data_IF_280143378741
#
_entry.id   IF_280143378741
#
_cell.length_a   1.000
_cell.length_b   1.000
_cell.length_c   1.000
_cell.angle_alpha   90.00
_cell.angle_beta   90.00
_cell.angle_gamma   90.00
#
_symmetry.space_group_name_H-M   'P 1'
#
loop_
_entity.id
_entity.type
_entity.pdbx_description
1 polymer ?
#
# COMPACT_ATOMS: atom_id res chain seq x y z
N UNK A 1 8.25 -49.28 -17.18
CA UNK A 1 9.31 -47.82 -17.57
C UNK A 1 9.78 -46.95 -17.36
N UNK A 2 10.86 -46.55 -15.96
CA UNK A 2 10.57 -45.41 -15.19
C UNK A 2 12.29 -45.55 -15.08
N UNK A 3 13.15 -45.40 -15.82
CA UNK A 3 14.55 -45.33 -15.62
C UNK A 3 15.39 -44.64 -16.28
N UNK A 4 15.08 -43.15 -16.59
CA UNK A 4 16.56 -43.27 -18.15
C UNK A 4 16.94 -41.91 -17.58
N UNK A 5 15.79 -40.57 -16.90
CA UNK A 5 16.36 -39.64 -16.59
C UNK A 5 17.07 -39.00 -15.61
N UNK A 6 17.28 -39.72 -14.80
CA UNK A 6 18.33 -39.56 -13.76
C UNK A 6 20.00 -39.83 -14.03
N UNK A 7 20.44 -40.68 -15.15
CA UNK A 7 21.51 -40.68 -15.29
C UNK A 7 22.27 -39.69 -16.35
N UNK A 8 21.15 -39.05 -17.49
CA UNK A 8 21.79 -38.00 -18.14
C UNK A 8 21.75 -36.47 -17.20
N UNK A 9 21.34 -35.87 -16.27
CA UNK A 9 21.52 -35.08 -15.23
C UNK A 9 22.94 -35.00 -14.41
N UNK A 10 23.45 -36.27 -14.21
CA UNK A 10 24.50 -36.70 -13.47
C UNK A 10 25.87 -36.29 -15.10
N UNK A 11 25.65 -37.18 -15.68
CA UNK A 11 26.55 -36.49 -16.56
C UNK A 11 26.97 -34.86 -17.01
N UNK A 12 25.16 -34.19 -17.04
CA UNK A 12 25.40 -32.64 -17.74
C UNK A 12 26.27 -32.24 -16.08
N UNK A 13 25.78 -32.42 -14.96
CA UNK A 13 26.44 -32.01 -13.81
C UNK A 13 28.49 -32.58 -13.97
N UNK A 14 28.57 -33.42 -14.19
CA UNK A 14 29.80 -33.53 -14.02
C UNK A 14 30.59 -32.59 -15.22
N UNK A 15 30.33 -32.49 -16.60
CA UNK A 15 30.50 -31.93 -17.92
C UNK A 15 30.96 -30.41 -17.20
N UNK A 16 29.41 -30.01 -16.12
CA UNK A 16 29.56 -28.36 -15.73
C UNK A 16 31.08 -28.25 -14.99
N UNK A 17 31.15 -29.04 -14.15
CA UNK A 17 32.06 -29.42 -13.06
C UNK A 17 33.59 -29.02 -13.88
N UNK A 18 33.93 -30.31 -14.57
CA UNK A 18 34.79 -30.16 -15.34
C UNK A 18 35.25 -29.00 -16.20
N UNK A 19 34.04 -28.93 -16.84
CA UNK A 19 34.49 -27.22 -17.27
C UNK A 19 35.05 -26.04 -16.67
N UNK A 20 34.24 -25.76 -15.29
CA UNK A 20 34.75 -25.00 -14.50
C UNK A 20 36.32 -25.15 -14.07
N UNK A 21 36.60 -26.52 -13.64
CA UNK A 21 37.96 -26.45 -13.13
C UNK A 21 38.61 -26.56 -14.26
N UNK A 22 38.48 -26.52 -15.78
CA UNK A 22 39.52 -26.16 -16.86
C UNK A 22 39.36 -24.88 -16.87
N UNK A 23 38.46 -24.15 -16.82
CA UNK A 23 38.57 -22.77 -16.44
C UNK A 23 39.46 -21.96 -15.26
N UNK A 24 39.08 -22.28 -14.14
CA UNK A 24 40.28 -22.05 -12.99
C UNK A 24 41.41 -22.55 -12.95
N UNK A 25 41.50 -23.49 -13.64
CA UNK A 25 43.39 -24.34 -14.36
C UNK A 25 44.15 -23.42 -15.33
N UNK A 26 42.96 -22.72 -16.65
CA UNK A 26 43.71 -21.39 -17.66
C UNK A 26 44.15 -20.39 -16.90
N UNK A 27 42.84 -19.61 -15.86
CA UNK A 27 43.11 -18.29 -15.18
C UNK A 27 44.92 -18.34 -14.87
N UNK A 28 44.92 -19.63 -13.77
CA UNK A 28 46.06 -19.43 -13.24
C UNK A 28 46.99 -19.81 -13.63
N UNK A 29 47.54 -19.81 -14.91
CA UNK A 29 48.94 -20.06 -15.68
C UNK A 29 49.28 -18.76 -16.44
N UNK A 30 48.34 -17.47 -16.03
CA UNK A 30 49.05 -16.62 -17.05
C UNK A 30 49.98 -15.31 -15.86
N UNK A 31 50.35 -15.60 -14.57
CA UNK A 31 51.01 -14.69 -13.71
C UNK A 31 52.05 -15.49 -14.02
N UNK A 32 52.96 -15.35 -14.52
CA UNK A 32 54.46 -15.85 -14.50
C UNK A 32 55.37 -15.73 -15.65
N UNK A 33 55.43 -14.12 -15.97
CA UNK A 33 56.96 -14.06 -16.54
C UNK A 33 57.05 -12.31 -16.84
N UNK A 34 58.18 -11.68 -16.23
CA UNK A 34 58.70 -11.01 -16.23
C UNK A 34 60.07 -10.67 -15.34
N UNK A 35 61.46 -11.18 -15.07
CA UNK A 35 62.08 -10.42 -14.35
C UNK A 35 63.43 -10.71 -15.33
N UNK A 36 64.45 -9.48 -15.17
CA UNK A 36 65.84 -9.97 -15.35
C UNK A 36 66.50 -9.06 -16.07
N UNK A 37 67.43 -8.34 -16.15
CA UNK A 37 68.27 -7.68 -14.82
C UNK A 37 69.26 -6.42 -15.33
N UNK A 38 69.61 -5.77 -15.03
CA UNK A 38 70.75 -5.08 -15.73
C UNK A 38 71.47 -3.68 -14.64
N UNK A 39 72.46 -4.00 -13.42
CA UNK A 39 73.14 -3.07 -13.05
C UNK A 39 74.00 -2.36 -13.72
N UNK A 40 74.46 -1.39 -13.12
CA UNK A 40 75.86 -0.91 -12.43
C UNK A 40 76.08 0.51 -11.61
N UNK A 41 76.23 0.55 -10.81
CA UNK A 41 77.21 1.11 -9.36
C UNK A 41 77.21 2.39 -10.16
N UNK A 42 77.20 3.45 -9.69
CA UNK A 42 77.82 5.00 -8.92
C UNK A 42 77.63 5.59 -7.86
N UNK A 43 78.94 5.74 -7.24
CA UNK A 43 78.86 6.14 -6.06
C UNK A 43 79.10 7.79 -6.22
N UNK A 44 78.27 9.01 -5.58
CA UNK A 44 79.04 10.12 -5.29
C UNK A 44 78.20 10.58 -4.45
N UNK A 45 79.53 10.69 -3.18
CA UNK A 45 79.58 11.83 -1.95
C UNK A 45 78.89 13.40 -2.06
N UNK A 46 77.93 13.47 -0.84
CA UNK A 46 77.47 14.83 -0.44
C UNK A 46 78.49 15.88 -0.87
N UNK A 47 77.72 17.16 -0.35
CA UNK A 47 78.52 17.98 0.96
C UNK A 47 76.92 18.24 1.74
N UNK A 48 77.24 18.43 2.96
CA UNK A 48 76.57 19.59 3.84
C UNK A 48 75.84 20.51 3.43
N UNK A 49 74.86 20.75 3.73
CA UNK A 49 73.96 22.12 4.71
C UNK A 49 73.28 23.20 3.87
N UNK A 50 72.20 22.64 4.46
CA UNK A 50 71.29 23.92 4.07
C UNK A 50 69.85 23.41 4.65
N UNK A 51 69.45 24.30 5.58
CA UNK A 51 68.30 24.75 6.71
C UNK A 51 67.13 25.00 5.24
N UNK A 52 66.19 23.70 5.33
CA UNK A 52 65.24 23.79 4.67
C UNK A 52 64.04 24.61 5.23
N UNK A 53 63.91 25.72 4.97
CA UNK A 53 62.90 25.98 5.21
C UNK A 53 61.41 25.47 5.05
N UNK A 54 60.46 25.09 6.12
CA UNK A 54 59.45 24.54 5.56
C UNK A 54 58.48 25.35 4.85
N UNK A 55 58.59 25.13 3.05
CA UNK A 55 57.64 25.72 2.26
C UNK A 55 56.80 25.24 2.79
N UNK A 56 55.41 26.32 3.33
CA UNK A 56 53.98 25.09 3.17
C UNK A 56 53.80 25.09 1.34
N UNK A 57 53.36 23.86 1.24
CA UNK A 57 52.76 23.41 -0.18
C UNK A 57 51.77 24.37 -0.48
N UNK A 58 51.07 24.09 -1.32
CA UNK A 58 49.98 24.74 -1.75
C UNK A 58 49.17 24.21 -1.13
N UNK A 59 47.71 25.64 -0.23
CA UNK A 59 47.04 24.86 0.50
C UNK A 59 46.07 24.22 -0.11
N UNK A 60 45.33 23.25 0.42
CA UNK A 60 44.71 21.89 -0.52
C UNK A 60 43.43 22.89 -0.44
N UNK A 61 42.78 23.00 -1.69
CA UNK A 61 41.34 23.34 -2.24
C UNK A 61 40.37 22.49 -1.46
N UNK A 62 39.04 23.18 -0.39
CA UNK A 62 38.04 22.55 -0.01
C UNK A 62 37.08 23.37 -0.35
N UNK A 63 35.68 22.50 -0.32
CA UNK A 63 34.16 22.83 -0.09
C UNK A 63 34.08 22.57 1.01
N UNK A 64 33.31 23.39 1.41
CA UNK A 64 33.01 23.19 3.10
C UNK A 64 31.65 24.12 2.84
N UNK A 65 30.70 22.81 3.92
CA UNK A 65 29.19 23.20 4.49
C UNK A 65 29.17 23.70 5.77
N UNK A 66 27.95 24.31 6.35
CA UNK A 66 27.97 24.57 7.65
C UNK A 66 26.56 23.86 8.11
N UNK A 67 26.68 23.00 9.03
CA UNK A 67 25.97 22.07 10.14
C UNK A 67 24.72 22.85 9.84
N UNK A 68 23.58 22.85 9.81
CA UNK A 68 22.12 23.28 10.03
C UNK A 68 21.75 22.71 11.00
N UNK A 69 20.81 23.11 11.71
CA UNK A 69 20.03 22.63 12.89
C UNK A 69 18.16 22.93 12.23
N UNK A 70 17.72 21.77 11.87
CA UNK A 70 16.40 20.93 11.23
C UNK A 70 15.52 20.77 11.45
N UNK A 71 14.22 20.27 11.76
CA UNK A 71 13.01 19.29 11.86
C UNK A 71 13.75 18.13 10.68
N UNK A 72 14.06 17.08 11.16
CA UNK A 72 13.94 15.84 9.58
C UNK A 72 12.98 14.98 10.20
N UNK A 73 12.30 14.61 9.18
CA UNK A 73 11.18 13.79 9.44
C UNK A 73 12.26 12.28 9.11
N UNK A 74 11.17 11.57 9.88
CA UNK A 74 11.95 10.36 10.05
C UNK A 74 10.26 8.67 8.85
N UNK A 75 10.91 8.71 8.35
CA UNK A 75 9.73 7.91 7.05
C UNK A 75 10.27 6.41 7.29
N UNK A 76 9.25 5.40 7.70
CA UNK A 76 9.78 3.89 7.09
C UNK A 76 8.66 3.98 5.92
N UNK A 77 9.39 3.05 5.27
CA UNK A 77 9.27 3.15 3.63
C UNK A 77 8.62 1.42 3.70
N UNK A 78 8.10 0.69 2.68
CA UNK A 78 7.60 -0.37 2.35
C UNK A 78 6.86 -0.75 1.09
N UNK A 79 7.12 -1.77 0.64
CA UNK A 79 6.59 -1.56 -0.70
C UNK A 79 4.91 -1.98 -0.49
N UNK A 80 3.66 -1.85 -1.19
CA UNK A 80 2.41 -1.86 -0.92
C UNK A 80 1.41 -2.44 -2.28
N UNK A 81 0.70 -2.88 -1.97
CA UNK A 81 -0.72 -3.07 -3.05
C UNK A 81 -1.59 -1.69 -2.98
N UNK A 82 -2.14 -1.45 -3.40
CA UNK A 82 -3.49 -1.01 -3.07
C UNK A 82 -4.59 -1.72 -3.28
N UNK A 83 -5.44 -1.93 -2.22
CA UNK A 83 -6.53 -2.74 -2.19
C UNK A 83 -7.90 -1.55 -1.84
N UNK A 84 -9.49 -2.55 -2.85
CA UNK A 84 -10.49 -1.98 -2.49
C UNK A 84 -10.97 -1.66 -0.84
N UNK A 85 -11.48 -0.56 -0.39
CA UNK A 85 -12.04 -0.67 0.95
C UNK A 85 -12.85 -2.00 0.76
N UNK A 86 -13.71 -2.48 0.09
CA UNK A 86 -14.77 -3.92 0.01
C UNK A 86 -15.22 -3.76 -1.59
N UNK A 87 -14.65 -5.09 -1.75
CA UNK A 87 -14.95 -5.59 -3.09
C UNK A 87 -16.26 -6.59 -2.88
N UNK A 88 -17.37 -6.61 -3.91
CA UNK A 88 -18.14 -6.84 -3.64
C UNK A 88 -19.28 -7.94 -5.11
N UNK A 89 -18.87 -8.91 -4.98
CA UNK A 89 -19.64 -9.90 -6.63
C UNK A 89 -21.33 -9.97 -6.63
N UNK A 90 -21.42 -9.00 -7.02
CA UNK A 90 -23.35 -9.06 -7.20
C UNK A 90 -23.95 -10.79 -7.78
N UNK A 91 -24.23 -10.81 -7.07
CA UNK A 91 -24.83 -12.49 -7.31
C UNK A 91 -26.67 -12.39 -7.25
N UNK A 92 -27.50 -13.02 -8.40
CA UNK A 92 -28.68 -13.26 -7.88
C UNK A 92 -29.17 -14.38 -6.80
N UNK A 93 -29.99 -13.88 -6.19
CA UNK A 93 -30.81 -14.90 -4.84
C UNK A 93 -31.56 -15.78 -5.46
N UNK A 94 -32.09 -15.43 -6.51
CA UNK A 94 -33.14 -16.37 -7.62
C UNK A 94 -32.90 -16.69 -8.68
N UNK A 95 -33.30 -17.76 -9.24
CA UNK A 95 -32.98 -18.36 -10.74
C UNK A 95 -34.18 -17.60 -11.76
N UNK A 96 -33.50 -17.60 -12.98
CA UNK A 96 -34.89 -17.01 -14.15
C UNK A 96 -33.71 -15.79 -14.75
N UNK A 97 -34.62 -15.66 -16.52
CA UNK A 97 -34.01 -15.20 -17.47
C UNK A 97 -33.84 -13.45 -16.76
N UNK A 98 -32.37 -13.11 -17.42
CA UNK A 98 -32.05 -11.47 -16.86
C UNK A 98 -32.76 -10.99 -18.22
N UNK A 99 -33.86 -10.16 -17.89
CA UNK A 99 -33.95 -9.41 -18.67
C UNK A 99 -33.61 -7.90 -18.97
N UNK A 100 -33.23 -7.27 -17.95
CA UNK A 100 -32.31 -5.89 -17.79
C UNK A 100 -31.41 -5.61 -17.30
N UNK A 101 -30.29 -4.64 -17.88
CA UNK A 101 -29.11 -4.34 -17.15
C UNK A 101 -29.32 -2.68 -16.58
N UNK A 102 -29.38 -2.41 -15.52
CA UNK A 102 -29.34 -0.40 -15.30
C UNK A 102 -28.59 0.04 -15.20
N UNK A 103 -27.18 -0.65 -15.15
CA UNK A 103 -25.96 0.05 -15.26
C UNK A 103 -24.93 0.53 -16.29
N UNK A 104 -23.93 1.03 -16.25
CA UNK A 104 -22.50 1.12 -17.60
C UNK A 104 -21.83 0.60 -16.53
N UNK A 105 -20.78 -0.18 -17.56
CA UNK A 105 -19.89 -0.61 -17.16
C UNK A 105 -18.66 0.56 -16.22
N UNK A 106 -18.20 0.57 -15.47
CA UNK A 106 -17.13 1.69 -14.78
C UNK A 106 -18.18 2.69 -14.27
N UNK A 107 -19.13 3.22 -14.11
CA UNK A 107 -20.59 3.69 -13.69
C UNK A 107 -20.12 3.83 -12.05
N UNK A 108 -19.98 4.73 -11.32
CA UNK A 108 -20.53 5.06 -9.58
C UNK A 108 -21.65 4.70 -9.54
N UNK A 109 -22.21 3.77 -8.79
CA UNK A 109 -23.35 3.32 -8.15
C UNK A 109 -23.99 3.78 -6.47
N UNK A 110 -24.63 3.93 -5.63
CA UNK A 110 -25.01 3.81 -4.58
C UNK A 110 -25.78 2.66 -4.45
N UNK A 111 -25.41 2.30 -2.87
CA UNK A 111 -26.33 1.27 -2.13
C UNK A 111 -27.73 1.11 -2.37
N UNK A 112 -28.30 0.30 -2.76
CA UNK A 112 -30.09 0.40 -3.16
C UNK A 112 -30.09 0.82 -5.18
N UNK A 113 -29.33 1.61 -5.20
CA UNK A 113 -29.61 1.50 -7.05
C UNK A 113 -29.74 0.09 -7.29
N UNK A 114 -30.82 0.70 -8.56
CA UNK A 114 -30.77 -0.71 -9.11
C UNK A 114 -30.34 -1.75 -10.39
N UNK A 115 -29.41 -2.31 -10.31
CA UNK A 115 -28.38 -3.09 -11.49
C UNK A 115 -29.05 -3.82 -12.04
N UNK A 116 -29.74 -5.03 -12.16
CA UNK A 116 -30.33 -5.66 -13.05
C UNK A 116 -31.53 -6.39 -12.72
N UNK A 117 -32.40 -6.78 -13.70
CA UNK A 117 -33.90 -7.31 -13.63
C UNK A 117 -34.08 -8.57 -14.13
N UNK A 118 -34.49 -9.90 -12.94
CA UNK A 118 -34.95 -11.16 -13.58
C UNK A 118 -36.34 -11.23 -14.12
N UNK A 119 -37.15 -11.80 -14.43
CA UNK A 119 -38.05 -11.93 -15.12
C UNK A 119 -38.96 -12.07 -13.90
N UNK A 120 -39.44 -11.16 -13.61
CA UNK A 120 -40.52 -11.26 -12.47
C UNK A 120 -41.92 -11.92 -12.72
N UNK A 121 -42.01 -12.57 -13.59
CA UNK A 121 -43.68 -13.18 -14.23
C UNK A 121 -43.85 -14.45 -13.30
N UNK A 122 -42.93 -15.40 -13.01
CA UNK A 122 -43.21 -16.20 -12.21
C UNK A 122 -43.61 -16.14 -10.65
N UNK A 123 -42.56 -15.45 -10.11
CA UNK A 123 -42.85 -14.64 -8.78
C UNK A 123 -44.14 -13.82 -8.23
N UNK A 124 -44.69 -13.43 -9.44
CA UNK A 124 -45.80 -12.54 -9.44
C UNK A 124 -46.86 -13.38 -9.41
N UNK A 125 -47.07 -14.30 -10.63
CA UNK A 125 -48.03 -15.53 -10.37
C UNK A 125 -47.94 -16.28 -8.65
N UNK A 126 -46.83 -16.58 -8.54
CA UNK A 126 -46.70 -16.99 -7.15
C UNK A 126 -46.77 -16.60 -5.93
N UNK A 127 -46.79 -14.95 -6.10
CA UNK A 127 -47.49 -14.03 -4.82
C UNK A 127 -48.97 -13.83 -5.09
N UNK A 128 -49.31 -13.63 -6.18
CA UNK A 128 -51.06 -13.70 -6.82
C UNK A 128 -51.93 -15.05 -6.21
N UNK A 129 -50.72 -16.61 -5.91
CA UNK A 129 -51.73 -17.40 -5.62
C UNK A 129 -51.49 -17.62 -4.27
N UNK A 130 -50.39 -16.93 -3.98
CA UNK A 130 -50.69 -17.03 -2.04
C UNK A 130 -51.46 -16.10 -1.44
N UNK A 131 -51.61 -14.79 -2.26
CA UNK A 131 -52.67 -13.73 -1.86
C UNK A 131 -53.94 -14.08 -1.65
N UNK A 132 -54.45 -15.16 -2.72
CA UNK A 132 -55.60 -15.90 -3.15
C UNK A 132 -55.99 -16.81 -2.37
N UNK A 133 -55.00 -17.45 -1.70
CA UNK A 133 -54.91 -18.44 -0.45
C UNK A 133 -55.47 -17.34 1.08
N UNK A 134 -54.84 -16.91 1.32
CA UNK A 134 -55.14 -15.80 2.28
C UNK A 134 -56.60 -15.27 2.03
N UNK A 135 -56.86 -14.63 1.14
CA UNK A 135 -58.06 -13.98 1.17
C UNK A 135 -59.25 -15.05 1.49
N UNK A 136 -59.39 -16.43 1.09
CA UNK A 136 -59.60 -17.55 1.12
C UNK A 136 -60.19 -18.09 2.68
N UNK A 137 -58.95 -17.33 3.33
CA UNK A 137 -58.79 -18.13 4.66
C UNK A 137 -59.75 -17.26 5.56
N UNK A 138 -58.94 -16.02 5.30
CA UNK A 138 -59.55 -15.22 5.78
C UNK A 138 -61.28 -14.73 6.05
N UNK A 139 -61.74 -14.84 4.63
CA UNK A 139 -63.37 -15.54 4.75
C UNK A 139 -64.00 -16.62 5.59
N UNK A 140 -62.87 -17.55 5.66
CA UNK A 140 -63.66 -18.76 6.61
C UNK A 140 -63.66 -18.26 7.66
N UNK A 141 -62.39 -17.55 8.31
CA UNK A 141 -62.10 -17.04 9.74
C UNK A 141 -63.57 -16.15 10.18
N UNK A 142 -63.69 -15.39 9.42
CA UNK A 142 -64.83 -14.49 9.38
C UNK A 142 -66.47 -15.12 9.42
N UNK A 143 -66.33 -16.20 9.07
CA UNK A 143 -67.64 -16.93 9.38
C UNK A 143 -67.50 -18.09 10.53
N UNK A 144 -66.44 -18.70 10.67
CA UNK A 144 -66.19 -19.35 12.26
C UNK A 144 -66.07 -18.27 13.16
N UNK A 145 -65.94 -16.96 13.10
CA UNK A 145 -66.08 -16.37 14.36
C UNK A 145 -67.76 -15.55 14.36
N UNK A 146 -68.76 -15.29 13.12
CA UNK A 146 -69.51 -15.23 13.26
C UNK A 146 -70.65 -16.40 14.04
N UNK A 147 -70.35 -17.44 13.64
CA UNK A 147 -70.79 -18.60 14.05
C UNK A 147 -70.38 -18.91 15.86
N UNK A 148 -69.18 -18.57 16.03
CA UNK A 148 -68.59 -18.10 17.56
C UNK A 148 -69.55 -17.57 17.96
N UNK A 149 -70.11 -16.19 17.77
CA UNK A 149 -70.57 -15.24 18.28
C UNK A 149 -72.11 -15.95 18.24
N UNK A 150 -72.62 -16.33 17.74
CA UNK A 150 -73.77 -16.71 17.26
C UNK A 150 -73.76 -18.24 18.29
N UNK A 151 -73.15 -18.96 18.43
CA UNK A 151 -73.35 -19.97 19.68
C UNK A 151 -72.47 -19.55 21.43
N UNK A 152 -71.88 -18.51 21.42
CA UNK A 152 -72.09 -17.76 22.96
C UNK A 152 -73.28 -17.11 22.82
N UNK A 153 -74.05 -16.25 22.10
CA UNK A 153 -75.44 -16.20 22.36
C UNK A 153 -76.28 -17.50 23.34
N UNK A 154 -76.12 -18.09 21.94
CA UNK A 154 -77.31 -19.28 22.67
C UNK A 154 -76.82 -19.97 23.92
N UNK A 155 -75.61 -20.36 24.00
CA UNK A 155 -75.04 -21.18 25.08
C UNK A 155 -75.19 -20.25 26.18
N UNK A 156 -75.82 -18.78 26.36
CA UNK A 156 -76.81 -17.76 27.34
C UNK A 156 -78.05 -18.49 28.36
N UNK A 157 -78.59 -18.85 27.10
CA UNK A 157 -80.41 -19.70 27.32
C UNK A 157 -80.05 -20.95 27.12
N UNK A 158 -78.93 -21.38 27.28
CA UNK A 158 -78.84 -22.73 27.42
C UNK A 158 -79.11 -24.10 26.70
N UNK A 159 -79.03 -23.07 25.28
CA UNK A 159 -79.83 -23.66 24.30
C UNK A 159 -78.44 -24.76 23.07
N UNK A 160 -77.04 -24.56 23.58
CA UNK A 160 -76.69 -25.52 22.99
C UNK A 160 -75.56 -25.74 24.20
N UNK A 161 -75.08 -26.97 23.91
CA UNK A 161 -73.80 -27.85 24.90
C UNK A 161 -72.27 -27.01 24.82
N UNK A 162 -71.90 -27.15 26.04
CA UNK A 162 -70.69 -26.47 26.38
C UNK A 162 -69.24 -26.72 25.33
N UNK A 163 -69.69 -28.38 24.62
CA UNK A 163 -68.80 -28.62 24.49
C UNK A 163 -68.65 -28.48 22.42
N UNK A 164 -69.88 -27.76 21.85
CA UNK A 164 -70.09 -27.37 20.79
C UNK A 164 -69.62 -26.06 20.49
N UNK A 165 -69.78 -24.98 21.83
CA UNK A 165 -68.99 -24.28 21.92
C UNK A 165 -68.13 -24.31 21.83
N UNK A 166 -67.13 -25.07 22.89
CA UNK A 166 -65.75 -25.05 23.10
C UNK A 166 -65.13 -25.55 21.46
N UNK A 167 -65.84 -26.48 20.31
CA UNK A 167 -65.24 -26.66 19.16
C UNK A 167 -65.38 -25.22 18.47
N UNK A 168 -66.67 -24.33 18.67
CA UNK A 168 -66.48 -23.41 17.28
C UNK A 168 -65.18 -22.12 18.18
N UNK A 169 -65.08 -22.35 19.32
CA UNK A 169 -63.69 -21.56 19.74
C UNK A 169 -62.32 -22.36 19.22
N UNK A 170 -62.46 -23.72 18.92
CA UNK A 170 -61.04 -24.44 18.84
C UNK A 170 -60.99 -23.73 17.32
N UNK A 171 -62.29 -24.06 16.60
CA UNK A 171 -62.10 -23.62 15.09
C UNK A 171 -61.64 -22.40 14.48
N UNK A 172 -62.04 -21.33 15.51
CA UNK A 172 -61.66 -19.86 15.29
C UNK A 172 -60.16 -19.89 15.33
N UNK A 173 -59.28 -20.97 16.99
CA UNK A 173 -58.06 -20.98 16.86
C UNK A 173 -57.16 -21.32 15.76
N UNK A 174 -57.68 -22.86 15.40
CA UNK A 174 -57.32 -23.69 14.28
C UNK A 174 -56.99 -22.19 12.73
N UNK A 175 -57.93 -21.88 12.46
CA UNK A 175 -58.51 -20.68 11.38
C UNK A 175 -57.55 -19.74 11.77
N UNK A 176 -57.35 -18.86 13.18
CA UNK A 176 -56.45 -17.88 12.80
C UNK A 176 -54.66 -18.63 12.89
N UNK A 177 -54.49 -19.70 13.53
CA UNK A 177 -53.30 -20.38 12.90
C UNK A 177 -52.86 -20.84 11.54
N UNK A 178 -54.17 -21.24 10.65
CA UNK A 178 -53.78 -20.89 9.05
C UNK A 178 -53.75 -19.97 8.87
N UNK A 179 -53.86 -18.81 9.07
CA UNK A 179 -54.00 -17.37 8.41
C UNK A 179 -52.63 -16.76 8.69
N UNK A 180 -51.81 -17.15 9.70
CA UNK A 180 -50.47 -16.95 10.07
C UNK A 180 -49.66 -17.93 9.01
N UNK A 181 -49.59 -18.73 8.67
CA UNK A 181 -49.12 -19.64 7.91
C UNK A 181 -49.49 -19.44 6.67
N UNK A 182 -50.77 -18.70 6.14
CA UNK A 182 -50.64 -17.91 4.69
C UNK A 182 -49.87 -16.66 4.32
N UNK A 183 -49.93 -16.11 5.35
CA UNK A 183 -48.99 -14.48 5.94
C UNK A 183 -48.03 -15.08 5.85
N UNK A 184 -47.40 -16.08 6.16
CA UNK A 184 -45.76 -16.59 6.53
C UNK A 184 -45.65 -16.88 4.82
N UNK A 185 -46.92 -17.35 3.85
CA UNK A 185 -46.13 -18.05 2.94
C UNK A 185 -46.57 -16.53 1.76
N UNK A 186 -47.45 -15.75 1.44
CA UNK A 186 -47.12 -14.14 1.20
C UNK A 186 -45.97 -13.77 1.45
N UNK A 187 -45.64 -13.79 2.62
CA UNK A 187 -44.11 -12.70 2.98
C UNK A 187 -42.60 -13.63 1.89
N UNK A 188 -43.09 -14.57 1.81
CA UNK A 188 -41.97 -15.43 1.13
C UNK A 188 -42.08 -15.27 -0.40
N UNK A 189 -43.01 -15.51 -0.75
CA UNK A 189 -43.65 -14.99 -2.42
C UNK A 189 -43.13 -13.71 -2.65
N UNK A 190 -43.54 -12.66 -1.74
CA UNK A 190 -42.68 -11.52 -1.96
C UNK A 190 -41.24 -11.50 -1.86
N UNK A 191 -40.82 -11.98 -1.01
CA UNK A 191 -39.66 -11.91 -0.90
C UNK A 191 -39.04 -12.45 -2.33
N UNK A 192 -39.26 -13.05 -2.30
CA UNK A 192 -38.62 -13.67 -3.89
C UNK A 192 -38.89 -12.86 -5.49
N UNK A 193 -40.10 -12.32 -5.02
CA UNK A 193 -40.22 -11.19 -6.19
C UNK A 193 -39.88 -9.92 -5.92
N UNK A 194 -39.24 -9.54 -4.63
CA UNK A 194 -38.27 -8.75 -4.64
C UNK A 194 -36.94 -8.99 -4.76
N UNK A 195 -35.82 -10.31 -4.67
CA UNK A 195 -34.61 -10.60 -5.34
C UNK A 195 -34.97 -10.54 -6.91
N UNK A 196 -36.04 -10.75 -7.85
CA UNK A 196 -35.53 -10.77 -8.89
C UNK A 196 -35.58 -9.39 -9.19
N UNK A 197 -35.08 -7.93 -8.34
CA UNK A 197 -34.74 -6.79 -8.76
C UNK A 197 -33.21 -6.53 -8.02
N UNK A 198 -32.78 -6.82 -8.51
CA UNK A 198 -30.75 -7.22 -8.07
C UNK A 198 -30.30 -5.86 -7.83
N UNK A 199 -30.31 -5.39 -6.40
CA UNK A 199 -29.49 -3.45 -6.00
C UNK A 199 -28.13 -3.66 -5.77
N UNK A 200 -27.42 -2.59 -5.74
CA UNK A 200 -26.01 -2.79 -5.10
C UNK A 200 -26.51 -2.88 -3.75
N UNK A 201 -24.92 -3.53 -3.01
CA UNK A 201 -25.46 -4.13 -2.01
C UNK A 201 -24.40 -2.75 -0.81
N UNK A 202 -23.76 -2.47 -1.58
CA UNK A 202 -22.73 -1.25 -1.41
C UNK A 202 -22.23 -0.03 -2.49
N UNK A 203 -22.08 1.40 -1.61
CA UNK A 203 -21.64 2.32 -2.83
C UNK A 203 -20.30 1.92 -3.49
N UNK A 204 -20.05 2.10 -4.70
CA UNK A 204 -19.14 2.05 -5.28
C UNK A 204 -18.85 1.90 -6.99
N UNK A 205 -17.64 1.28 -7.78
CA UNK A 205 -17.77 1.55 -9.32
C UNK A 205 -18.48 0.33 -9.51
N UNK A 206 -18.56 0.19 -10.36
CA UNK A 206 -19.07 -1.10 -11.12
C UNK A 206 -18.13 -1.67 -11.86
N UNK A 207 -17.70 -2.74 -12.07
CA UNK A 207 -16.82 -3.36 -12.75
C UNK A 207 -17.32 -3.96 -14.59
N UNK A 208 -16.44 -4.63 -15.00
CA UNK A 208 -17.66 -4.99 -16.25
C UNK A 208 -18.19 -5.93 -16.00
N UNK A 209 -19.66 -5.90 -17.02
CA UNK A 209 -20.21 -7.47 -16.75
C UNK A 209 -19.93 -8.27 -16.79
N UNK A 210 -21.04 -9.67 -16.12
CA UNK A 210 -20.12 -11.23 -16.40
C UNK A 210 -21.22 -12.13 -17.14
N UNK A 211 -22.34 -11.07 -17.56
CA UNK A 211 -23.56 -11.64 -18.16
C UNK A 211 -24.14 -10.89 -19.03
N UNK A 212 -24.83 -11.22 -20.11
CA UNK A 212 -25.59 -10.60 -20.91
C UNK A 212 -27.04 -10.98 -20.93
N UNK A 213 -28.31 -9.74 -21.33
CA UNK A 213 -29.57 -9.69 -21.04
C UNK A 213 -30.14 -10.77 -22.10
N UNK A 214 -30.69 -11.74 -21.12
CA UNK A 214 -31.55 -12.80 -22.29
C UNK A 214 -30.59 -14.24 -21.78
N UNK A 215 -29.45 -14.05 -21.30
CA UNK A 215 -28.99 -15.10 -20.23
C UNK A 215 -29.78 -15.87 -19.47
N UNK A 216 -30.40 -17.12 -19.21
CA UNK A 216 -30.32 -17.40 -17.57
C UNK A 216 -29.38 -17.16 -16.81
N UNK A 217 -29.32 -17.20 -15.03
CA UNK A 217 -29.29 -16.79 -14.19
C UNK A 217 -29.67 -17.62 -12.93
N UNK A 218 -28.61 -18.72 -12.42
CA UNK A 218 -29.21 -19.19 -11.52
C UNK A 218 -28.09 -18.70 -9.74
N UNK A 219 -29.19 -18.95 -8.81
CA UNK A 219 -28.73 -18.67 -7.76
C UNK A 219 -27.54 -19.49 -7.05
N UNK A 220 -27.41 -20.20 -7.99
CA UNK A 220 -26.22 -21.26 -7.41
C UNK A 220 -24.61 -20.93 -8.12
N UNK A 221 -25.15 -19.56 -8.92
CA UNK A 221 -23.85 -19.49 -9.81
C UNK A 221 -22.58 -18.75 -9.11
N UNK A 222 -21.54 -19.00 -9.56
CA UNK A 222 -20.13 -17.86 -8.65
C UNK A 222 -19.73 -16.92 -9.29
N UNK A 223 -19.86 -16.83 -10.52
CA UNK A 223 -19.64 -15.87 -11.24
C UNK A 223 -20.52 -14.38 -10.98
N UNK A 224 -21.49 -14.43 -10.59
CA UNK A 224 -22.14 -13.02 -10.40
C UNK A 224 -22.68 -12.27 -11.84
N UNK A 225 -23.26 -11.55 -11.39
CA UNK A 225 -23.41 -10.24 -12.61
C UNK A 225 -22.52 -9.48 -13.03
N UNK A 226 -22.10 -8.56 -11.91
CA UNK A 226 -21.03 -7.77 -12.03
C UNK A 226 -20.49 -7.81 -10.36
N UNK A 227 -19.06 -7.04 -10.03
CA UNK A 227 -18.41 -6.79 -9.20
C UNK A 227 -18.39 -5.17 -8.50
N UNK A 228 -18.72 -4.75 -7.82
CA UNK A 228 -18.65 -3.78 -6.96
C UNK A 228 -17.46 -3.38 -6.46
N UNK A 229 -16.94 -2.71 -6.70
CA UNK A 229 -15.31 -1.94 -6.14
C UNK A 229 -15.75 -0.50 -5.40
N UNK A 230 -15.33 -0.55 -4.26
CA UNK A 230 -15.31 0.48 -3.62
C UNK A 230 -13.79 1.05 -3.24
N UNK A 231 -14.00 2.48 -4.10
CA UNK A 231 -12.49 3.11 -4.46
C UNK A 231 -12.38 4.60 -3.47
N UNK A 232 -13.76 4.72 -2.79
CA UNK A 232 -13.76 5.85 -2.45
C UNK A 232 -14.38 5.53 -0.51
N UNK A 233 -13.64 5.33 0.33
CA UNK A 233 -11.80 5.31 0.61
C UNK A 233 -11.63 4.43 -0.24
N UNK A 234 -10.17 4.16 -0.42
CA UNK A 234 -9.31 2.88 -0.41
C UNK A 234 -8.46 2.74 0.50
N UNK A 235 -7.84 1.41 0.42
CA UNK A 235 -6.66 0.95 1.30
C UNK A 235 -5.68 0.41 0.69
N UNK A 236 -4.03 1.13 1.34
CA UNK A 236 -3.19 0.72 1.00
C UNK A 236 -2.68 -0.57 2.24
N UNK A 237 -2.54 -1.47 1.67
CA UNK A 237 -2.16 -3.05 2.19
C UNK A 237 0.00 -2.50 2.02
N UNK A 238 0.52 -2.33 2.74
CA UNK A 238 1.99 -2.78 2.67
C UNK A 238 3.09 -3.24 3.89
N UNK A 239 4.18 -3.71 3.49
CA UNK A 239 4.77 -4.27 4.84
C UNK A 239 5.98 -3.89 5.33
N UNK A 240 5.95 -3.72 6.71
CA UNK A 240 7.32 -3.21 7.04
C UNK A 240 8.27 -4.18 8.06
N UNK A 241 9.84 -4.14 8.21
CA UNK A 241 10.57 -5.07 8.98
C UNK A 241 9.67 -5.52 10.37
N UNK A 242 10.14 -6.50 11.14
CA UNK A 242 9.43 -6.72 12.47
C UNK A 242 10.26 -5.76 12.94
N UNK A 243 11.82 -5.36 12.84
CA UNK A 243 12.55 -4.32 13.81
C UNK A 243 11.52 -2.91 14.00
N UNK A 244 10.70 -2.66 12.83
CA UNK A 244 10.28 -1.06 13.31
C UNK A 244 8.75 -0.86 13.72
N UNK A 245 8.34 -2.64 14.56
CA UNK A 245 7.04 -2.64 14.90
C UNK A 245 7.31 -1.73 16.13
N UNK A 246 8.11 -1.97 17.21
CA UNK A 246 7.96 -1.22 18.26
C UNK A 246 7.92 0.05 17.96
N UNK A 247 8.40 0.94 16.88
CA UNK A 247 8.22 2.42 16.61
C UNK A 247 7.00 2.90 16.36
N UNK A 248 6.52 2.04 16.12
CA UNK A 248 5.08 2.29 15.03
C UNK A 248 4.29 2.01 16.29
N UNK A 249 4.16 1.27 17.08
CA UNK A 249 3.36 0.90 18.34
C UNK A 249 3.58 1.81 19.06
N UNK A 250 4.89 2.27 19.51
CA UNK A 250 4.40 3.54 20.24
C UNK A 250 3.99 5.04 19.69
N UNK A 251 4.34 5.31 19.04
CA UNK A 251 3.84 6.18 18.26
C UNK A 251 1.81 6.40 18.22
N UNK A 252 1.82 5.17 17.89
CA UNK A 252 0.01 5.02 18.07
C UNK A 252 -0.41 5.30 19.55
N UNK A 253 0.34 4.43 20.15
CA UNK A 253 -0.02 4.55 21.91
C UNK A 253 0.29 5.49 22.46
N UNK A 254 0.94 6.82 21.73
CA UNK A 254 1.17 8.45 21.94
C UNK A 254 -0.04 9.44 21.39
N UNK A 255 -1.01 8.77 20.87
CA UNK A 255 -1.55 9.41 20.20
C UNK A 255 -1.79 9.67 18.82
N UNK A 256 -0.52 9.56 18.42
CA UNK A 256 -0.21 10.61 17.42
C UNK A 256 -0.70 10.08 15.63
N UNK A 257 -1.71 10.64 15.04
CA UNK A 257 -1.68 10.23 13.69
C UNK A 257 -0.94 9.79 12.84
N UNK A 258 -0.22 8.39 12.32
CA UNK A 258 0.80 8.29 11.46
C UNK A 258 0.05 8.73 10.16
N UNK A 259 0.67 9.70 9.39
CA UNK A 259 0.29 9.76 8.07
C UNK A 259 1.01 8.72 7.22
N UNK A 260 0.58 8.88 5.96
CA UNK A 260 1.14 7.97 4.74
C UNK A 260 1.46 8.50 3.53
N UNK A 261 2.14 8.30 2.87
CA UNK A 261 2.23 8.72 1.70
C UNK A 261 2.18 7.14 0.81
N UNK A 262 1.16 7.76 0.01
CA UNK A 262 1.92 7.14 -1.46
C UNK A 262 2.20 7.41 -2.56
N UNK A 263 3.42 6.66 -2.90
CA UNK A 263 4.43 6.91 -4.20
C UNK A 263 3.79 5.97 -5.23
N UNK A 264 4.83 6.79 -6.42
CA UNK A 264 4.59 6.05 -7.88
C UNK A 264 5.80 5.09 -7.45
N UNK A 265 6.00 3.80 -8.55
CA UNK A 265 6.74 2.69 -8.51
C UNK A 265 8.28 2.99 -8.20
N UNK A 266 8.42 4.45 -9.08
CA UNK A 266 9.86 4.87 -8.87
C UNK A 266 10.03 6.22 -8.14
N UNK A 267 9.58 5.85 -6.81
CA UNK A 267 9.30 7.42 -5.78
C UNK A 267 9.51 8.46 -6.27
N UNK A 268 9.25 9.08 -7.50
CA UNK A 268 9.58 10.45 -8.27
C UNK A 268 8.06 11.47 -8.20
N UNK A 269 6.72 10.71 -7.87
CA UNK A 269 5.73 11.12 -7.62
C UNK A 269 4.93 10.79 -6.70
N UNK A 270 4.76 11.67 -5.67
CA UNK A 270 3.62 11.46 -4.51
C UNK A 270 1.97 11.42 -5.31
N UNK A 271 1.48 10.29 -5.12
CA UNK A 271 0.39 10.24 -5.58
C UNK A 271 -1.12 10.42 -4.83
N UNK A 272 -0.98 10.11 -3.35
CA UNK A 272 -2.01 10.33 -2.55
C UNK A 272 -1.60 10.55 -0.93
N UNK A 273 -2.25 11.25 -0.18
CA UNK A 273 -2.06 11.09 1.43
C UNK A 273 -2.93 10.33 1.96
N UNK A 274 -2.60 9.15 3.05
CA UNK A 274 -3.49 8.40 4.09
C UNK A 274 -2.95 8.35 5.28
N UNK A 275 -3.88 7.68 5.96
CA UNK A 275 -3.46 7.88 6.97
C UNK A 275 -3.43 6.13 7.88
N UNK A 276 -2.51 5.79 8.97
CA UNK A 276 -2.40 4.30 9.10
C UNK A 276 -4.04 3.59 9.88
N UNK A 277 -4.60 3.03 9.16
CA UNK A 277 -5.60 2.37 9.45
C UNK A 277 -5.77 1.04 10.74
N UNK A 278 -4.32 0.33 10.55
CA UNK A 278 -3.85 -0.77 11.39
C UNK A 278 -2.76 -1.50 10.85
N UNK A 279 -2.57 -2.34 12.19
CA UNK A 279 -1.44 -3.43 11.55
C UNK A 279 -2.15 -4.46 11.44
N UNK A 280 -1.46 -5.67 11.51
CA UNK A 280 -2.16 -6.99 11.25
C UNK A 280 -1.69 -7.62 12.37
N UNK A 281 -2.22 -8.90 12.87
CA UNK A 281 -2.34 -9.33 14.21
C UNK A 281 -0.91 -10.48 14.23
N UNK A 282 -0.33 -10.76 13.04
CA UNK A 282 0.77 -11.72 13.13
C UNK A 282 1.68 -11.15 11.66
N UNK A 283 3.01 -11.30 12.11
CA UNK A 283 4.22 -11.43 11.61
C UNK A 283 4.28 -12.99 10.72
N UNK A 284 4.73 -12.17 9.39
CA UNK A 284 4.86 -13.55 8.17
C UNK A 284 6.39 -13.75 8.65
N UNK A 285 6.75 -15.02 9.05
CA UNK A 285 7.86 -15.82 9.46
C UNK A 285 8.62 -15.72 8.67
N UNK A 286 8.16 -16.22 7.22
CA UNK A 286 9.02 -16.65 6.06
C UNK A 286 9.50 -15.03 5.40
N UNK A 287 9.28 -13.68 5.70
CA UNK A 287 9.71 -12.45 5.46
C UNK A 287 10.22 -11.42 6.69
N UNK A 288 9.79 -11.94 7.72
CA UNK A 288 10.37 -11.20 8.93
C UNK A 288 9.79 -10.18 8.84
N UNK A 289 8.51 -9.82 8.18
CA UNK A 289 7.45 -8.39 8.10
C UNK A 289 6.20 -8.79 8.44
N UNK A 290 5.71 -7.93 9.15
CA UNK A 290 4.29 -7.49 9.81
C UNK A 290 3.44 -6.49 8.38
N UNK A 291 2.39 -7.07 7.89
CA UNK A 291 1.66 -6.11 6.87
C UNK A 291 0.70 -5.27 7.80
N UNK A 292 0.71 -4.15 7.04
CA UNK A 292 0.17 -2.32 7.70
C UNK A 292 -0.83 -2.11 6.64
N UNK A 293 -2.07 -1.60 7.01
CA UNK A 293 -3.10 -1.32 6.07
C UNK A 293 -3.09 0.62 6.65
N UNK A 294 -3.09 1.07 5.46
CA UNK A 294 -3.59 2.86 5.46
C UNK A 294 -4.98 2.89 4.58
N UNK A 295 -5.15 4.04 5.09
CA UNK A 295 -6.53 4.46 4.48
C UNK A 295 -6.73 5.78 3.74
N UNK A 296 -6.61 6.16 2.44
CA UNK A 296 -6.58 7.38 1.86
C UNK A 296 -8.03 7.78 1.02
N UNK A 297 -8.70 8.84 1.42
CA UNK A 297 -10.00 9.06 0.96
C UNK A 297 -10.13 9.25 -1.01
N UNK A 298 -9.13 8.88 -1.59
CA UNK A 298 -9.06 8.98 -3.57
C UNK A 298 -10.07 9.76 -3.80
N UNK A 299 -10.33 11.17 -3.36
CA UNK A 299 -11.50 11.29 -4.29
C UNK A 299 -11.20 12.26 -5.67
N UNK A 300 -9.98 11.96 -6.06
CA UNK A 300 -9.06 12.32 -7.16
C UNK A 300 -8.95 11.22 -8.30
N UNK A 301 -9.51 9.63 -7.58
CA UNK A 301 -8.97 8.75 -8.18
C UNK A 301 -7.42 8.03 -8.87
N UNK A 302 -6.70 9.19 -8.04
CA UNK A 302 -5.01 8.45 -8.58
C UNK A 302 -4.90 7.18 -8.24
N UNK A 303 -5.53 6.37 -7.55
CA UNK A 303 -5.14 4.86 -6.47
C UNK A 303 -6.11 4.30 -7.50
N UNK A 304 -5.75 3.44 -7.40
CA UNK A 304 -6.47 2.28 -8.53
C UNK A 304 -6.37 0.87 -7.45
N UNK A 305 -7.21 -0.01 -7.53
CA UNK A 305 -7.05 -1.39 -6.81
C UNK A 305 -6.36 -1.98 -7.84
N UNK A 306 -5.14 -3.13 -6.92
CA UNK A 306 -3.88 -3.74 -7.35
C UNK A 306 -3.19 -3.06 -7.61
N UNK A 307 -3.04 -1.53 -7.83
CA UNK A 307 -1.50 -0.88 -7.78
C UNK A 307 -0.76 -1.09 -7.37
N UNK A 308 0.24 -1.15 -7.60
CA UNK A 308 1.88 -1.50 -6.71
C UNK A 308 2.15 -0.23 -6.94
N UNK A 309 3.00 0.52 -5.07
CA UNK A 309 2.92 1.82 -4.69
C UNK A 309 3.80 1.63 -3.34
N UNK A 310 4.70 2.83 -3.54
CA UNK A 310 5.42 2.84 -2.39
C UNK A 310 5.16 3.30 -1.47
N UNK A 311 5.03 3.24 0.09
CA UNK A 311 4.20 4.00 1.04
C UNK A 311 5.44 4.29 1.66
N UNK A 312 5.42 5.52 2.09
CA UNK A 312 6.34 6.69 3.39
C UNK A 312 5.53 6.59 4.47
N UNK A 313 5.91 5.94 5.46
CA UNK A 313 5.15 6.54 6.85
C UNK A 313 5.80 7.41 7.68
N UNK A 314 4.86 8.48 8.23
CA UNK A 314 6.10 9.14 8.81
C UNK A 314 5.76 8.78 10.47
N UNK A 315 6.60 8.50 10.96
CA UNK A 315 6.52 8.12 12.31
C UNK A 315 6.90 8.85 13.34
N UNK A 316 7.95 9.62 13.25
CA UNK A 316 8.31 10.62 13.66
C UNK A 316 9.28 11.94 13.26
N UNK A 317 9.31 12.85 13.72
CA UNK A 317 10.02 14.35 13.55
C UNK A 317 11.06 14.68 14.85
N UNK A 318 12.53 14.48 14.26
CA UNK A 318 13.73 15.02 15.10
C UNK A 318 13.50 16.81 14.70
N UNK A 319 12.78 17.02 15.62
CA UNK A 319 13.20 18.04 16.35
C UNK A 319 14.97 18.81 16.54
N UNK A 320 15.08 19.74 15.49
CA UNK A 320 16.85 20.56 16.09
C UNK A 320 17.72 19.11 15.92
N UNK A 321 17.47 18.79 14.83
CA UNK A 321 18.70 17.39 14.13
C UNK A 321 19.72 18.42 13.32
N UNK A 322 21.10 18.20 13.63
CA UNK A 322 22.26 18.89 13.41
C UNK A 322 22.51 17.89 12.25
N UNK A 323 22.22 18.69 10.62
CA UNK A 323 22.34 18.22 9.35
C UNK A 323 23.30 18.65 8.94
N UNK A 324 24.26 17.80 8.50
CA UNK A 324 25.44 17.93 7.25
C UNK A 324 25.02 17.24 5.71
N UNK A 325 25.65 17.77 4.39
CA UNK A 325 25.60 16.99 3.96
C UNK A 325 25.99 15.61 3.86
N UNK A 326 25.63 14.38 2.94
CA UNK A 326 26.08 13.74 2.90
C UNK A 326 27.98 13.30 2.63
N UNK A 327 28.28 14.35 1.52
CA UNK A 327 29.70 14.01 1.31
C UNK A 327 30.19 14.45 1.59
N UNK A 328 30.14 14.88 3.06
CA UNK A 328 30.91 15.50 4.61
C UNK A 328 31.01 13.91 5.03
N UNK A 329 30.32 13.39 5.16
CA UNK A 329 30.59 12.09 6.36
C UNK A 329 31.47 11.44 5.34
N UNK A 330 32.35 10.77 6.06
CA UNK A 330 33.61 9.76 5.91
C UNK A 330 33.46 8.95 6.71
N UNK A 331 33.88 7.66 6.29
CA UNK A 331 34.50 6.42 7.21
C UNK A 331 35.90 6.06 7.48
N UNK A 332 35.95 5.72 8.45
CA UNK A 332 37.46 5.56 8.79
C UNK A 332 37.78 4.26 10.04
N UNK A 333 38.98 3.67 9.51
CA UNK A 333 39.34 2.71 10.78
C UNK A 333 38.60 2.28 12.18
N UNK A 334 38.53 3.69 13.01
CA UNK A 334 37.81 4.53 14.06
C UNK A 334 36.29 4.39 14.34
N UNK A 335 35.56 4.68 12.88
CA UNK A 335 33.98 4.79 12.47
C UNK A 335 33.61 5.76 11.54
N UNK A 336 32.58 6.13 11.81
CA UNK A 336 32.46 7.63 10.81
C UNK A 336 33.04 9.16 11.59
N UNK A 337 33.87 9.84 10.84
CA UNK A 337 34.15 10.88 11.52
C UNK A 337 33.74 11.79 9.89
N UNK A 338 33.85 13.57 10.22
CA UNK A 338 33.65 14.53 9.66
C UNK A 338 35.09 15.48 9.08
N UNK A 339 35.47 16.34 8.84
CA UNK A 339 36.36 17.43 8.63
C UNK A 339 35.65 18.50 8.89
N UNK A 340 36.52 19.24 10.56
CA UNK A 340 36.03 20.57 10.53
C UNK A 340 36.71 21.80 10.66
N UNK A 341 36.09 22.71 10.18
CA UNK A 341 37.27 24.04 9.74
C UNK A 341 36.98 24.71 10.99
N UNK A 342 38.18 25.43 11.58
CA UNK A 342 38.09 25.95 12.26
C UNK A 342 37.95 27.46 11.49
N UNK A 343 38.49 28.27 13.03
CA UNK A 343 38.38 29.69 12.20
C UNK A 343 39.71 30.56 11.32
N UNK A 344 40.56 29.79 11.97
CA UNK A 344 41.90 29.83 11.18
C UNK A 344 41.90 28.97 9.68
N UNK A 345 40.82 28.50 9.50
CA UNK A 345 40.80 27.45 7.62
C UNK A 345 41.63 26.18 8.67
N UNK A 346 41.85 25.43 9.73
CA UNK A 346 42.57 24.28 9.77
C UNK A 346 41.46 23.13 10.22
N UNK A 347 41.55 22.32 9.77
CA UNK A 347 40.71 20.95 9.72
C UNK A 347 41.38 20.07 10.64
N UNK A 348 40.42 20.17 11.02
CA UNK A 348 40.20 18.73 12.55
C UNK A 348 39.62 17.66 12.48
N UNK A 349 39.46 16.56 12.73
CA UNK A 349 39.38 15.50 12.12
C UNK A 349 37.97 14.57 13.89
N UNK A 350 36.84 15.13 13.56
CA UNK A 350 35.66 14.64 14.76
C UNK A 350 35.00 13.53 14.40
N UNK A 351 35.39 12.60 15.37
CA UNK A 351 34.38 11.01 15.21
C UNK A 351 33.09 11.77 15.40
N UNK A 352 32.35 11.07 14.58
CA UNK A 352 30.69 11.46 14.50
C UNK A 352 29.65 10.20 14.62
N UNK A 353 28.50 10.44 15.09
CA UNK A 353 27.57 9.25 15.43
C UNK A 353 26.28 9.85 14.36
N UNK A 354 25.97 9.12 13.03
CA UNK A 354 25.20 9.61 12.07
C UNK A 354 24.12 8.82 13.28
N UNK A 355 23.34 9.65 12.22
CA UNK A 355 21.67 9.33 12.16
C UNK A 355 20.54 8.79 11.22
N UNK A 356 19.48 9.67 11.15
CA UNK A 356 19.08 9.44 9.74
C UNK A 356 19.25 10.17 8.41
N UNK A 357 19.64 9.06 7.08
CA UNK A 357 20.27 10.21 6.33
C UNK A 357 19.53 9.37 4.87
N UNK A 358 19.60 10.22 4.38
CA UNK A 358 19.51 10.03 2.29
C UNK A 358 20.27 10.64 1.35
N UNK A 359 20.26 10.47 -0.06
CA UNK A 359 20.94 10.88 -0.87
C UNK A 359 22.09 12.17 -0.70
N UNK A 360 21.39 13.38 -0.32
CA UNK A 360 21.79 14.62 0.45
C UNK A 360 22.39 14.85 1.62
N UNK A 361 21.80 14.65 2.45
CA UNK A 361 22.13 14.55 3.56
C UNK A 361 21.52 13.89 4.84
N UNK A 362 22.59 14.28 6.21
CA UNK A 362 22.78 13.34 7.27
C UNK A 362 22.57 13.80 8.41
N UNK A 363 21.73 13.41 9.54
CA UNK A 363 21.77 14.30 10.73
C UNK A 363 22.48 13.19 11.71
N UNK A 364 23.24 14.25 11.85
CA UNK A 364 24.38 13.95 12.78
C UNK A 364 23.98 14.24 14.33
N UNK A 365 24.03 12.91 15.17
CA UNK A 365 23.72 12.56 16.69
C UNK A 365 24.48 13.30 17.81
N UNK A 366 25.81 12.83 17.13
CA UNK A 366 27.05 13.37 18.35
C UNK A 366 28.26 13.44 17.83
N UNK A 367 29.36 14.27 17.79
CA UNK A 367 30.35 14.90 17.57
C UNK A 367 30.61 15.89 16.90
N UNK A 368 29.63 16.93 16.33
CA UNK A 368 29.45 18.16 15.54
C UNK A 368 28.66 19.22 16.37
N UNK A 369 28.50 20.19 16.02
CA UNK A 369 27.00 21.76 16.75
C UNK A 369 26.62 21.99 15.51
N UNK A 370 25.99 22.44 15.30
CA UNK A 370 24.75 23.51 14.49
C UNK A 370 25.84 24.55 14.62
N UNK A 371 26.43 25.39 13.16
CA UNK A 371 27.20 25.92 12.66
C UNK A 371 28.52 26.01 12.62
N UNK A 372 28.89 24.73 12.91
CA UNK A 372 30.29 23.73 12.64
C UNK A 372 30.22 23.61 11.08
N UNK A 373 31.58 24.06 10.49
CA UNK A 373 32.20 24.20 8.89
C UNK A 373 32.49 22.60 8.62
N UNK A 374 31.63 21.80 8.04
CA UNK A 374 32.21 20.60 7.54
C UNK A 374 32.75 20.75 6.17
N UNK A 375 33.56 19.95 5.98
CA UNK A 375 34.46 19.92 4.69
C UNK A 375 33.46 18.81 3.50
N UNK A 376 33.20 19.07 2.39
CA UNK A 376 32.46 18.21 1.82
C UNK A 376 32.89 17.86 0.34
N UNK A 377 34.32 18.16 -0.23
CA UNK A 377 34.93 17.68 -1.20
C UNK A 377 36.62 18.59 -0.69
N UNK A 378 37.12 17.66 -1.31
CA UNK A 378 38.67 17.76 -1.38
C UNK A 378 39.46 17.03 0.03
N UNK A 379 38.37 16.06 0.75
CA UNK A 379 38.95 15.09 1.85
C UNK A 379 39.78 14.87 1.18
N UNK A 380 40.46 14.35 0.14
CA UNK A 380 41.65 13.19 0.34
C UNK A 380 43.37 13.36 0.51
N UNK A 381 43.37 14.82 0.68
CA UNK A 381 44.60 15.21 0.79
C UNK A 381 44.72 15.73 2.15
N UNK A 382 43.62 15.35 3.37
CA UNK A 382 43.35 16.18 4.70
C UNK A 382 44.42 15.38 5.50
N UNK A 383 45.09 16.36 6.43
CA UNK A 383 45.81 15.23 7.37
C UNK A 383 45.27 16.52 8.70
N UNK A 384 45.30 16.05 9.82
CA UNK A 384 45.04 16.67 11.15
C UNK A 384 46.11 18.02 11.49
N UNK A 385 45.17 19.36 11.45
CA UNK A 385 45.55 20.23 11.54
C UNK A 385 46.13 21.26 10.68
N UNK A 386 45.81 20.42 8.95
CA UNK A 386 46.05 20.76 8.04
C UNK A 386 45.60 22.44 7.50
N UNK A 387 46.24 23.20 7.15
CA UNK A 387 45.45 24.78 6.78
C UNK A 387 45.24 24.12 5.79
N UNK A 388 44.02 24.75 5.10
CA UNK A 388 43.16 24.88 3.44
C UNK A 388 42.83 25.78 3.32
N UNK A 389 42.64 25.74 1.98
CA UNK A 389 41.75 27.43 0.87
C UNK A 389 40.64 26.77 0.62
N UNK A 390 39.55 27.79 1.41
CA UNK A 390 37.89 27.02 1.36
C UNK A 390 37.85 28.05 0.11
N UNK A 391 36.95 26.90 -1.20
CA UNK A 391 37.29 27.60 -2.33
C UNK A 391 35.25 27.38 -1.92
N UNK A 392 34.63 28.75 -2.32
CA UNK A 392 32.93 28.37 -2.18
C UNK A 392 32.78 27.59 -3.56
N UNK A 393 31.68 26.79 -2.90
CA UNK A 393 31.00 25.90 -4.19
C UNK A 393 30.34 26.93 -5.02
N UNK A 394 30.63 27.50 -6.11
CA UNK A 394 29.74 27.67 -7.88
C UNK A 394 28.31 27.02 -8.09
N UNK A 395 27.55 27.92 -7.01
CA UNK A 395 25.97 27.16 -7.22
C UNK A 395 25.93 26.96 -9.01
N UNK A 396 25.39 25.61 -8.98
CA UNK A 396 25.01 25.14 -9.91
C UNK A 396 23.96 25.57 -10.70
N UNK A 397 24.36 26.89 -11.68
CA UNK A 397 23.74 27.58 -12.18
C UNK A 397 22.39 26.44 -13.04
N UNK A 398 21.29 26.44 -12.46
CA UNK A 398 20.09 25.15 -13.53
C UNK A 398 20.21 25.73 -14.76
N UNK A 399 20.47 24.64 -15.57
CA UNK A 399 20.54 24.82 -17.19
C UNK A 399 19.50 25.71 -18.00
N UNK A 400 18.45 26.21 -17.50
CA UNK A 400 17.31 26.72 -17.66
C UNK A 400 17.24 28.28 -17.66
N UNK A 401 18.33 28.95 -16.66
CA UNK A 401 18.97 30.53 -16.99
C UNK A 401 19.58 30.67 -18.18
N UNK A 402 20.09 29.95 -18.55
CA UNK A 402 21.32 29.84 -19.36
C UNK A 402 20.49 29.90 -21.44
N UNK A 403 19.37 29.76 -21.13
CA UNK A 403 18.27 29.27 -22.51
C UNK A 403 18.21 30.55 -22.49
N UNK A 404 17.29 31.21 -21.51
CA UNK A 404 16.80 32.45 -21.29
C UNK A 404 17.46 33.77 -21.70
N UNK A 405 18.53 33.70 -21.06
CA UNK A 405 19.76 34.80 -21.48
C UNK A 405 20.29 34.92 -22.79
N UNK A 406 20.26 33.69 -23.84
CA UNK A 406 20.90 33.55 -24.81
C UNK A 406 19.62 34.62 -26.21
N UNK A 407 18.39 33.77 -25.70
CA UNK A 407 17.15 34.19 -26.66
C UNK A 407 16.96 36.21 -26.36
N UNK A 408 17.48 36.36 -25.50
CA UNK A 408 17.22 37.70 -25.21
C UNK A 408 18.33 38.64 -25.93
N UNK A 409 19.25 38.36 -25.72
CA UNK A 409 20.82 38.55 -26.71
C UNK A 409 20.45 38.78 -28.00
N UNK A 410 19.92 37.39 -28.81
CA UNK A 410 19.79 37.14 -30.14
C UNK A 410 18.62 38.37 -30.93
N UNK A 411 17.61 38.45 -29.86
CA UNK A 411 16.42 39.51 -30.59
C UNK A 411 17.11 41.32 -30.10
N UNK A 412 18.21 41.62 -29.76
CA UNK A 412 18.66 42.75 -29.28
C UNK A 412 19.56 43.30 -30.49
N UNK A 413 19.75 42.43 -31.59
CA UNK A 413 20.83 42.44 -32.60
C UNK A 413 20.47 42.87 -33.92
N UNK A 414 18.79 42.73 -33.67
CA UNK A 414 18.11 43.33 -35.02
C UNK A 414 17.31 44.03 -35.31
N UNK A 415 17.53 45.37 -34.46
CA UNK A 415 16.62 46.59 -34.62
C UNK A 415 17.44 47.44 -35.34
#
# INVERSE_FOLDING_TARGET
MKGSYKSRWVIVIVVVIAAIAAFWFWQGRNDSQSAAPGATKQAQQSPAGGRRGMRSGPLAPVQAATAVEQAVPRYLTGLGTITAANTVTVRSRVDGQLMALHFQEGQQVKAGDLLAEIDPSQFKVALAQAQGQLAKDKATLANARRDLARYQQLAKTNLVSRQELDAQQALVSETEGTIKADEASVASAQLQLDWSRITAPVDGRVGLKQVDVGNQISSGDTTGIVVITQTHPIDLVFTLPESDIATVVQAQKAGKTLVVEAWDRTNSKKLSEGTLLSLDNQIDATTGTIKVKARFNNQDDALFPNQFVNARMLVDTEQNAVVIPTAALQMGNEGHFVWVLNSENKVSKHLVTPGIQDSQKVVIRAGISAGDRVVTDGIDRLTEGAKVEVVEAQSATTPEEKATSREYAKKGARS
#
